data_IF_565856241639
#
_entry.id   IF_565856241639
#
_cell.length_a   1.000
_cell.length_b   1.000
_cell.length_c   1.000
_cell.angle_alpha   90.00
_cell.angle_beta   90.00
_cell.angle_gamma   90.00
#
_symmetry.space_group_name_H-M   'P 1'
#
loop_
_entity.id
_entity.type
_entity.pdbx_description
1 polymer ?
#
# COMPACT_ATOMS: atom_id res chain seq x y z
N UNK A 1 10.83 -1.52 -22.10
CA UNK A 1 11.00 -0.57 -20.70
C UNK A 1 12.13 -0.56 -20.41
N UNK A 2 12.56 0.96 -20.83
CA UNK A 2 13.97 1.26 -20.52
C UNK A 2 14.52 2.38 -20.46
N UNK A 3 14.04 3.33 -20.83
CA UNK A 3 14.01 4.57 -20.71
C UNK A 3 14.16 5.39 -19.11
N UNK A 4 14.94 5.65 -18.74
CA UNK A 4 15.04 6.41 -17.48
C UNK A 4 14.16 7.49 -17.12
N UNK A 5 13.88 8.26 -17.90
CA UNK A 5 12.98 8.73 -17.96
C UNK A 5 11.36 9.22 -18.44
N UNK A 6 11.24 7.55 -19.24
CA UNK A 6 9.71 7.42 -19.20
C UNK A 6 8.88 8.15 -18.62
N UNK A 7 9.11 7.01 -17.02
CA UNK A 7 8.14 7.19 -16.36
C UNK A 7 7.48 8.81 -15.46
N UNK A 8 8.48 9.76 -15.78
CA UNK A 8 8.01 11.11 -15.34
C UNK A 8 7.43 11.46 -16.65
N UNK A 9 7.68 11.12 -17.45
CA UNK A 9 7.03 11.93 -19.20
C UNK A 9 5.65 11.16 -19.17
N UNK A 10 5.31 10.19 -18.86
CA UNK A 10 4.30 9.43 -18.37
C UNK A 10 3.40 10.32 -17.73
N UNK A 11 3.71 10.44 -16.43
CA UNK A 11 3.17 10.99 -15.56
C UNK A 11 3.04 12.57 -15.59
N UNK A 12 3.85 13.30 -15.86
CA UNK A 12 3.44 14.59 -17.06
C UNK A 12 2.36 14.66 -18.12
N UNK A 13 2.25 13.61 -18.69
CA UNK A 13 1.16 13.24 -19.67
C UNK A 13 -0.22 13.06 -18.65
N UNK A 14 -0.27 12.42 -17.99
CA UNK A 14 -1.16 12.00 -16.83
C UNK A 14 -2.08 13.31 -16.33
N UNK A 15 -0.69 14.03 -15.66
CA UNK A 15 -1.22 15.21 -14.75
C UNK A 15 -2.21 16.29 -15.59
N UNK A 16 -1.47 16.42 -17.31
CA UNK A 16 -2.06 17.11 -17.97
C UNK A 16 -3.59 16.75 -18.03
N UNK A 17 -3.78 15.52 -18.54
CA UNK A 17 -4.93 14.97 -19.03
C UNK A 17 -5.98 14.94 -17.89
N UNK A 18 -5.82 14.68 -16.81
CA UNK A 18 -6.47 14.74 -15.96
C UNK A 18 -7.01 16.11 -14.73
N UNK A 19 -5.84 17.16 -15.25
CA UNK A 19 -6.12 18.41 -15.11
C UNK A 19 -7.29 18.93 -14.64
N UNK A 20 -7.27 19.38 -13.50
CA UNK A 20 -8.93 19.60 -12.64
C UNK A 20 -9.61 18.81 -12.18
N UNK A 21 -9.39 17.26 -11.94
CA UNK A 21 -9.94 16.27 -11.57
C UNK A 21 -9.37 15.51 -10.67
N UNK A 22 -7.73 15.95 -10.31
CA UNK A 22 -6.43 15.69 -9.46
C UNK A 22 -6.50 16.13 -8.20
N UNK A 23 -6.88 15.38 -6.98
CA UNK A 23 -6.92 15.96 -5.63
C UNK A 23 -8.39 16.34 -5.44
N UNK A 24 -9.63 16.18 -6.45
CA UNK A 24 -10.61 16.54 -5.88
C UNK A 24 -11.75 15.12 -6.19
N UNK A 25 -11.22 14.06 -7.14
CA UNK A 25 -12.12 12.82 -7.72
C UNK A 25 -11.61 11.79 -8.11
N UNK A 26 -10.44 12.15 -8.86
CA UNK A 26 -8.99 11.78 -9.07
C UNK A 26 -7.61 11.98 -8.45
N UNK A 27 -7.22 10.60 -8.11
CA UNK A 27 -5.61 10.36 -7.98
C UNK A 27 -4.86 9.25 -9.28
N UNK A 28 -3.67 9.74 -9.64
CA UNK A 28 -3.26 8.87 -10.04
C UNK A 28 -1.63 8.85 -9.91
N UNK A 29 -1.13 7.91 -10.09
CA UNK A 29 0.14 7.66 -10.17
C UNK A 29 1.13 7.26 -11.35
N UNK A 30 1.81 7.62 -12.20
CA UNK A 30 2.21 6.58 -13.21
C UNK A 30 0.87 5.90 -14.01
N UNK A 31 0.62 4.39 -14.39
CA UNK A 31 -0.47 3.78 -14.88
C UNK A 31 -1.53 3.62 -14.19
N UNK A 32 -1.73 3.96 -12.60
CA UNK A 32 -2.87 3.51 -11.74
C UNK A 32 -3.28 4.79 -11.68
N UNK A 33 -4.55 5.21 -11.99
CA UNK A 33 -5.47 5.87 -11.26
C UNK A 33 -7.08 4.96 -10.54
N UNK A 34 -6.98 6.14 -9.50
CA UNK A 34 -8.08 5.96 -8.67
C UNK A 34 -9.38 7.37 -8.59
N UNK A 35 -10.03 6.50 -9.05
CA UNK A 35 -11.05 7.68 -8.90
C UNK A 35 -12.27 6.98 -7.70
N UNK A 36 -12.73 8.57 -7.24
CA UNK A 36 -13.40 8.80 -5.60
C UNK A 36 -14.51 9.22 -6.31
N UNK A 37 -15.76 8.97 -5.34
CA UNK A 37 -17.17 9.59 -5.42
C UNK A 37 -17.49 9.29 -3.72
N UNK A 38 -18.41 10.25 -3.65
CA UNK A 38 -19.36 10.17 -2.18
C UNK A 38 -20.58 9.27 -2.74
N UNK A 39 -21.21 9.22 -4.29
CA UNK A 39 -22.20 9.16 -4.11
C UNK A 39 -21.92 8.03 -5.50
N UNK A 40 -22.79 6.88 -5.39
CA UNK A 40 -22.63 6.03 -6.40
C UNK A 40 -22.45 6.46 -8.16
N UNK A 41 -23.16 7.53 -8.44
CA UNK A 41 -22.97 7.96 -9.43
C UNK A 41 -21.80 8.42 -10.11
N UNK A 42 -20.86 8.11 -9.85
CA UNK A 42 -19.55 8.08 -10.23
C UNK A 42 -19.02 9.41 -11.61
N UNK A 43 -19.83 10.52 -11.03
CA UNK A 43 -19.93 11.75 -11.95
C UNK A 43 -19.15 11.54 -12.85
N UNK A 44 -17.24 11.44 -12.23
CA UNK A 44 -16.23 11.54 -12.49
C UNK A 44 -15.73 10.83 -14.00
N UNK A 45 -16.43 9.82 -13.81
CA UNK A 45 -15.76 8.48 -14.29
C UNK A 45 -15.97 8.62 -15.85
N UNK A 46 -17.29 9.43 -16.18
CA UNK A 46 -17.39 9.41 -17.75
C UNK A 46 -16.30 10.58 -18.20
N UNK A 47 -16.42 11.45 -17.10
CA UNK A 47 -15.08 12.63 -18.08
C UNK A 47 -13.93 11.73 -17.86
N UNK A 48 -13.29 11.19 -17.16
CA UNK A 48 -11.69 10.66 -16.60
C UNK A 48 -11.90 9.87 -18.46
N UNK A 49 -12.78 8.79 -18.74
CA UNK A 49 -12.81 8.31 -20.11
C UNK A 49 -12.87 9.20 -20.65
N UNK A 50 -13.62 9.93 -21.09
CA UNK A 50 -13.34 10.84 -22.56
C UNK A 50 -12.21 11.71 -22.88
N UNK A 51 -11.50 12.17 -21.74
CA UNK A 51 -9.99 12.73 -21.13
C UNK A 51 -8.98 11.42 -21.75
N UNK A 52 -9.38 10.24 -21.89
CA UNK A 52 -8.57 8.89 -21.48
C UNK A 52 -8.68 9.21 -23.31
N UNK A 53 -9.71 8.96 -23.77
CA UNK A 53 -10.30 8.49 -25.54
C UNK A 53 -9.44 9.31 -26.22
N UNK A 54 -9.56 11.08 -25.90
CA UNK A 54 -9.30 12.24 -26.32
C UNK A 54 -7.69 12.24 -26.60
N UNK A 55 -6.63 11.75 -25.37
CA UNK A 55 -5.69 11.54 -25.34
C UNK A 55 -5.10 9.97 -26.29
N UNK A 56 -5.97 9.47 -27.00
CA UNK A 56 -5.28 8.14 -27.23
C UNK A 56 -5.07 6.90 -26.41
N UNK A 57 -5.22 7.21 -24.92
CA UNK A 57 -5.03 6.16 -24.14
C UNK A 57 -5.83 4.81 -24.26
N UNK A 58 -5.51 4.02 -23.64
CA UNK A 58 -6.19 2.43 -23.76
C UNK A 58 -6.46 1.63 -22.60
N UNK A 59 -6.76 1.60 -21.79
CA UNK A 59 -7.35 1.28 -20.25
C UNK A 59 -7.47 -0.51 -21.01
N UNK A 60 -6.86 -1.35 -19.55
CA UNK A 60 -6.91 -2.64 -19.74
C UNK A 60 -8.31 -3.04 -19.24
N UNK A 61 -9.17 -3.51 -19.62
CA UNK A 61 -10.88 -3.89 -18.77
C UNK A 61 -10.23 -4.75 -17.68
N UNK A 62 -9.34 -5.75 -17.77
CA UNK A 62 -9.04 -6.95 -17.08
C UNK A 62 -8.45 -6.61 -15.51
N UNK A 63 -7.72 -5.05 -15.85
CA UNK A 63 -7.10 -4.61 -14.50
C UNK A 63 -8.18 -3.67 -13.90
N UNK A 64 -9.53 -3.21 -14.69
CA UNK A 64 -10.18 -1.95 -14.02
C UNK A 64 -11.43 -2.85 -13.18
N UNK A 65 -10.95 -2.19 -11.91
CA UNK A 65 -12.60 -2.31 -11.07
C UNK A 65 -13.31 -1.26 -11.15
N UNK A 66 -14.54 -1.21 -11.14
CA UNK A 66 -16.01 -0.25 -11.02
C UNK A 66 -16.74 -0.47 -9.74
N UNK A 67 -17.42 0.81 -9.05
CA UNK A 67 -18.32 0.39 -8.43
C UNK A 67 -18.36 -0.35 -7.24
N UNK A 68 -17.53 0.03 -6.66
CA UNK A 68 -16.51 -1.10 -5.37
C UNK A 68 -16.43 -0.01 -3.92
N UNK A 69 -17.06 -0.33 -3.13
CA UNK A 69 -16.52 0.33 -1.59
C UNK A 69 -15.25 0.50 -1.39
N UNK A 70 -14.49 -0.48 -1.87
CA UNK A 70 -13.16 0.00 -1.63
C UNK A 70 -12.11 -0.89 -2.72
N UNK A 71 -10.87 -0.09 -3.03
CA UNK A 71 -10.28 -0.57 -3.80
C UNK A 71 -8.63 -0.84 -3.51
N UNK A 72 -7.64 -1.87 -4.60
CA UNK A 72 -6.13 -1.71 -4.37
C UNK A 72 -5.69 -0.32 -5.24
N UNK A 73 -4.95 0.37 -4.56
CA UNK A 73 -3.99 1.35 -5.18
C UNK A 73 -2.64 1.51 -4.66
N UNK A 74 -1.66 1.55 -5.53
CA UNK A 74 -0.32 1.29 -4.95
C UNK A 74 0.25 0.23 -3.71
N UNK A 75 -0.58 -0.50 -3.67
CA UNK A 75 -0.29 -1.91 -2.80
C UNK A 75 -0.46 -1.29 -1.37
N UNK A 76 -1.70 -0.49 -1.27
CA UNK A 76 -2.41 0.04 -0.27
C UNK A 76 -4.07 -0.46 -0.78
N UNK A 77 -4.77 -1.18 0.58
CA UNK A 77 -6.43 -1.23 0.47
C UNK A 77 -6.91 0.29 1.17
N UNK A 78 -7.78 0.81 0.48
CA UNK A 78 -8.01 2.18 0.31
C UNK A 78 -9.60 1.90 0.65
N UNK A 79 -10.50 2.56 1.59
CA UNK A 79 -12.06 1.97 1.57
C UNK A 79 -12.07 3.66 2.50
N UNK A 80 -13.59 3.42 2.55
CA UNK A 80 -14.24 4.46 3.65
C UNK A 80 -13.24 4.52 5.37
N UNK A 81 -13.02 3.64 5.85
CA UNK A 81 -12.66 3.56 6.52
C UNK A 81 -11.27 3.98 6.87
N UNK A 82 -10.56 4.61 5.66
CA UNK A 82 -9.20 5.15 5.45
C UNK A 82 -8.13 3.95 4.71
N UNK A 83 -6.72 4.28 5.04
CA UNK A 83 -6.05 3.67 4.17
C UNK A 83 -5.51 2.61 4.94
N UNK A 84 -5.39 1.44 4.53
CA UNK A 84 -4.91 0.07 5.39
C UNK A 84 -3.83 -0.68 4.43
N UNK A 85 -3.28 -1.90 5.07
CA UNK A 85 -2.25 -2.77 4.43
C UNK A 85 -3.81 -4.04 3.73
N UNK A 86 -3.07 -4.25 2.51
CA UNK A 86 -4.51 -5.27 1.97
C UNK A 86 -4.09 -6.40 2.77
N UNK A 87 -5.09 -7.06 3.06
CA UNK A 87 -5.47 -8.39 3.64
C UNK A 87 -4.17 -9.41 3.63
N UNK A 88 -4.17 -10.02 2.29
CA UNK A 88 -2.85 -10.78 1.36
C UNK A 88 -1.48 -10.71 2.22
N UNK A 89 -1.03 -9.01 2.41
CA UNK A 89 -0.08 -8.88 3.22
C UNK A 89 0.32 -8.89 4.29
N UNK A 90 -0.70 -8.63 5.66
CA UNK A 90 -1.36 -9.27 6.62
C UNK A 90 -1.17 -10.42 6.83
N UNK A 91 -1.94 -11.28 6.24
CA UNK A 91 -1.82 -12.52 6.21
C UNK A 91 -0.03 -13.05 5.58
N UNK A 92 0.46 -13.03 4.81
CA UNK A 92 2.20 -13.27 4.37
C UNK A 92 2.63 -13.04 5.75
N UNK A 93 2.21 -12.20 6.52
CA UNK A 93 2.84 -11.84 7.79
C UNK A 93 2.90 -12.66 8.95
N UNK A 94 1.26 -13.09 8.71
CA UNK A 94 1.34 -13.99 10.29
C UNK A 94 1.71 -15.30 10.00
N UNK A 95 1.62 -15.45 8.94
CA UNK A 95 2.16 -17.07 8.43
C UNK A 95 4.03 -16.99 8.35
N UNK A 96 4.46 -15.48 8.78
CA UNK A 96 5.95 -15.85 8.78
C UNK A 96 5.99 -16.33 10.19
N UNK A 97 7.27 -17.21 9.72
CA UNK A 97 7.87 -18.24 10.87
C UNK A 97 8.66 -17.04 12.04
N UNK A 98 8.89 -17.13 12.88
CA UNK A 98 9.85 -16.72 14.01
C UNK A 98 10.77 -16.87 13.40
N UNK A 99 11.61 -15.31 13.63
CA UNK A 99 13.24 -15.21 13.54
C UNK A 99 14.12 -15.92 14.45
N UNK A 100 15.33 -17.19 13.50
CA UNK A 100 16.05 -17.77 14.48
C UNK A 100 17.40 -17.55 14.57
N UNK A 101 17.62 -16.33 14.06
CA UNK A 101 18.80 -15.56 13.89
C UNK A 101 19.08 -14.05 13.54
N UNK A 102 20.15 -13.73 13.97
CA UNK A 102 20.23 -12.14 13.53
C UNK A 102 19.65 -11.62 11.77
N UNK A 103 20.22 -12.28 11.26
CA UNK A 103 19.83 -12.27 9.75
C UNK A 103 18.43 -12.43 9.31
N UNK A 104 17.82 -13.27 9.97
CA UNK A 104 16.45 -13.17 9.60
C UNK A 104 15.70 -12.29 10.02
N UNK A 105 16.33 -11.70 11.85
CA UNK A 105 15.47 -10.82 12.26
C UNK A 105 15.49 -9.53 12.08
N UNK A 106 16.78 -9.39 10.79
CA UNK A 106 17.11 -8.24 9.71
C UNK A 106 16.18 -8.11 8.95
N UNK A 107 15.75 -9.05 8.59
CA UNK A 107 14.58 -9.15 7.39
C UNK A 107 13.54 -9.00 7.41
N UNK A 108 13.04 -10.03 8.76
CA UNK A 108 11.62 -9.11 9.44
C UNK A 108 11.27 -7.77 9.84
N UNK A 109 12.39 -7.70 10.53
CA UNK A 109 12.08 -5.79 10.69
C UNK A 109 12.21 -4.83 9.44
N UNK A 110 13.05 -5.32 8.44
CA UNK A 110 12.98 -4.51 7.54
C UNK A 110 11.73 -4.63 6.61
N UNK A 111 10.93 -5.73 6.50
CA UNK A 111 9.81 -6.06 6.22
C UNK A 111 8.35 -5.23 7.30
N UNK A 112 8.73 -5.16 8.68
CA UNK A 112 7.54 -4.46 9.53
C UNK A 112 7.97 -3.14 9.14
N UNK A 113 8.82 -2.75 8.53
CA UNK A 113 9.15 -1.28 8.16
C UNK A 113 8.38 -0.26 6.82
N UNK A 114 7.60 -1.47 6.24
CA UNK A 114 6.69 -1.32 4.90
C UNK A 114 5.40 -0.88 5.83
N UNK A 115 4.92 -1.56 7.35
CA UNK A 115 3.76 -1.10 7.86
C UNK A 115 4.09 -0.19 9.03
N UNK A 116 5.28 0.48 9.21
CA UNK A 116 5.15 1.71 10.11
C UNK A 116 4.42 2.61 10.36
N UNK A 117 4.10 3.23 9.44
CA UNK A 117 2.67 4.01 9.07
C UNK A 117 1.01 3.23 9.40
N UNK A 118 1.12 1.99 9.79
CA UNK A 118 -0.19 1.79 10.34
C UNK A 118 0.00 0.59 11.46
N UNK A 119 1.03 1.22 12.35
CA UNK A 119 1.04 0.83 13.37
C UNK A 119 1.60 1.64 14.34
N UNK A 120 0.59 2.46 15.20
CA UNK A 120 0.79 3.60 16.64
C UNK A 120 2.17 3.34 17.22
N UNK A 121 2.87 4.11 17.46
CA UNK A 121 4.13 4.00 18.31
C UNK A 121 4.70 2.66 17.82
N UNK A 122 5.43 2.51 16.08
CA UNK A 122 6.36 1.63 15.90
C UNK A 122 7.32 1.51 16.48
N UNK A 123 8.42 2.45 16.61
CA UNK A 123 9.63 2.85 17.30
C UNK A 123 9.43 2.36 18.59
N UNK A 124 8.80 2.14 19.54
CA UNK A 124 8.57 1.76 20.90
C UNK A 124 8.45 -0.11 20.84
N UNK A 125 7.71 -0.24 19.71
CA UNK A 125 7.19 -1.64 19.67
C UNK A 125 8.22 -2.61 19.22
N UNK A 126 9.01 -1.82 18.10
CA UNK A 126 9.71 -2.58 17.21
C UNK A 126 11.40 -2.57 18.03
N UNK A 127 11.65 -1.23 19.40
CA UNK A 127 12.74 -1.14 19.82
C UNK A 127 13.40 -2.45 20.21
N UNK A 128 12.90 -3.35 21.11
CA UNK A 128 13.36 -4.69 21.88
C UNK A 128 13.80 -5.50 20.67
N UNK A 129 13.13 -6.30 19.52
CA UNK A 129 13.78 -6.80 18.67
C UNK A 129 14.77 -5.99 17.86
N UNK A 130 14.83 -4.75 17.53
CA UNK A 130 15.76 -4.06 16.86
C UNK A 130 17.37 -3.86 18.11
N UNK A 131 16.97 -4.30 19.80
CA UNK A 131 17.89 -4.28 20.60
C UNK A 131 18.78 -5.79 20.49
N UNK A 132 18.19 -6.42 19.45
CA UNK A 132 18.56 -7.90 19.91
C UNK A 132 19.79 -7.76 18.18
N UNK A 133 19.69 -6.70 17.39
CA UNK A 133 20.62 -7.08 16.32
C UNK A 133 21.94 -6.29 16.85
N UNK A 134 22.22 -6.03 18.21
CA UNK A 134 23.47 -5.45 18.93
C UNK A 134 24.17 -6.44 18.93
N UNK A 135 25.99 -6.28 18.60
CA UNK A 135 26.63 -6.94 18.62
C UNK A 135 26.99 -8.15 20.07
N UNK A 136 26.01 -7.48 21.24
CA UNK A 136 26.33 -8.09 22.47
C UNK A 136 25.04 -9.18 22.98
N UNK A 137 24.15 -8.37 22.05
CA UNK A 137 22.70 -9.28 22.48
C UNK A 137 22.65 -10.62 22.23
N UNK A 138 22.56 -11.63 23.42
CA UNK A 138 21.95 -13.01 23.09
C UNK A 138 20.88 -12.79 22.57
N UNK A 139 20.54 -14.02 21.76
CA UNK A 139 19.25 -14.02 20.97
C UNK A 139 18.87 -15.37 21.98
N UNK A 140 17.97 -15.47 23.20
CA UNK A 140 17.43 -16.30 23.53
C UNK A 140 15.92 -16.69 22.38
N UNK A 141 15.70 -17.42 21.55
CA UNK A 141 14.32 -18.12 21.29
C UNK A 141 13.51 -17.84 22.44
N UNK A 142 13.03 -17.45 22.83
CA UNK A 142 12.45 -17.76 24.16
C UNK A 142 10.67 -18.02 23.08
N UNK A 143 10.35 -19.49 23.24
CA UNK A 143 9.04 -20.46 23.53
C UNK A 143 8.21 -19.28 24.55
N UNK A 144 7.36 -18.45 24.18
CA UNK A 144 6.49 -18.18 25.21
C UNK A 144 5.07 -18.12 24.24
N UNK A 145 4.49 -18.82 24.37
CA UNK A 145 3.16 -18.87 23.99
C UNK A 145 2.42 -17.87 25.12
N UNK A 146 1.90 -17.07 24.41
CA UNK A 146 1.18 -15.84 24.79
C UNK A 146 -0.48 -16.00 24.09
N UNK A 147 -1.29 -17.23 24.29
CA UNK A 147 -2.75 -16.97 24.17
C UNK A 147 -2.58 -16.22 25.11
N UNK A 148 -4.07 -15.40 25.11
CA UNK A 148 -4.68 -14.50 26.55
C UNK A 148 -3.73 -13.07 26.60
N UNK A 149 -4.23 -12.47 26.32
CA UNK A 149 -5.14 -10.90 26.34
C UNK A 149 -5.19 -9.69 25.40
N UNK A 150 -6.51 -10.07 24.61
CA UNK A 150 -6.78 -9.11 23.77
C UNK A 150 -8.19 -9.24 23.32
N UNK A 151 -9.18 -9.16 24.72
CA UNK A 151 -10.47 -9.01 24.33
C UNK A 151 -11.05 -8.18 25.71
N UNK A 152 -11.61 -7.27 25.83
CA UNK A 152 -12.87 -6.74 26.84
C UNK A 152 -12.51 -6.71 27.76
#
# INVERSE_FOLDING_TARGET
MGLHTAPNSFQLLMDTILRGLTFKSCLCYLDDVLICSETFEHVYLQEVFDRFRNAGLKLNPQQCTFANSSAIFLGHHISKEGIRPPPDRVRALNEFPPPQNVKQLRRVLGMFNWFWKFIPYYSSAAEPLTRLLKKSAKFLCGHRNRKHHLQK
#
